data_IF_323911613612
#
_entry.id   IF_323911613612
#
_cell.length_a   1.000
_cell.length_b   1.000
_cell.length_c   1.000
_cell.angle_alpha   90.00
_cell.angle_beta   90.00
_cell.angle_gamma   90.00
#
_symmetry.space_group_name_H-M   'P 1'
#
loop_
_entity.id
_entity.type
_entity.pdbx_description
1 polymer ?
#
# COMPACT_ATOMS: atom_id res chain seq x y z
N UNK A 1 4.89 -43.79 -41.14
CA UNK A 1 4.75 -43.61 -40.64
C UNK A 1 4.85 -42.79 -40.41
N UNK A 2 4.88 -42.20 -39.41
CA UNK A 2 5.32 -41.43 -38.88
C UNK A 2 4.70 -41.27 -38.36
N UNK A 3 5.02 -40.91 -37.77
CA UNK A 3 4.75 -40.26 -36.83
C UNK A 3 4.50 -39.37 -36.17
N UNK A 4 4.49 -39.09 -35.68
CA UNK A 4 4.52 -38.07 -35.43
C UNK A 4 3.93 -37.90 -34.67
N UNK A 5 4.14 -37.12 -33.96
CA UNK A 5 4.41 -37.02 -32.70
C UNK A 5 4.34 -35.95 -32.54
N UNK A 6 4.17 -35.28 -32.25
CA UNK A 6 3.62 -34.71 -31.33
C UNK A 6 4.04 -33.89 -30.63
N UNK A 7 4.70 -33.68 -30.62
CA UNK A 7 4.57 -33.15 -29.60
C UNK A 7 4.34 -31.92 -29.37
N UNK A 8 4.04 -31.27 -28.59
CA UNK A 8 3.05 -31.06 -28.11
C UNK A 8 3.77 -30.00 -27.25
N UNK A 9 4.02 -29.81 -26.96
CA UNK A 9 3.92 -29.08 -26.51
C UNK A 9 4.01 -28.80 -25.74
N UNK A 10 4.06 -28.75 -25.34
CA UNK A 10 4.22 -28.21 -24.51
C UNK A 10 3.42 -27.39 -23.84
N UNK A 11 3.12 -26.94 -23.74
CA UNK A 11 2.84 -26.14 -22.64
C UNK A 11 2.90 -25.38 -21.97
N UNK A 12 3.49 -25.43 -21.61
CA UNK A 12 3.94 -24.69 -21.16
C UNK A 12 3.88 -23.69 -20.44
N UNK A 13 3.06 -23.60 -20.45
CA UNK A 13 2.38 -23.06 -19.56
C UNK A 13 3.08 -22.93 -18.38
N UNK A 14 3.75 -22.01 -18.29
CA UNK A 14 5.08 -21.72 -17.50
C UNK A 14 3.77 -20.37 -16.62
N UNK A 15 3.20 -20.71 -15.82
CA UNK A 15 2.78 -19.91 -14.82
C UNK A 15 3.73 -18.89 -14.20
N UNK A 16 3.81 -17.66 -15.06
CA UNK A 16 4.43 -17.08 -14.21
C UNK A 16 4.16 -16.59 -12.90
N UNK A 17 4.94 -16.83 -11.77
CA UNK A 17 4.56 -16.06 -10.92
C UNK A 17 4.11 -14.97 -11.20
N UNK A 18 2.91 -14.70 -10.80
CA UNK A 18 2.42 -12.72 -10.79
C UNK A 18 3.83 -12.13 -9.69
N UNK A 19 3.83 -11.24 -10.25
CA UNK A 19 5.29 -10.30 -9.47
C UNK A 19 4.50 -10.11 -8.88
N UNK A 20 4.68 -9.68 -7.22
CA UNK A 20 4.04 -8.77 -6.35
C UNK A 20 4.63 -7.46 -6.61
N UNK A 21 3.33 -6.56 -6.49
CA UNK A 21 3.72 -4.93 -6.36
C UNK A 21 4.45 -4.27 -5.30
N UNK A 22 6.05 -4.06 -5.86
CA UNK A 22 6.95 -3.47 -5.13
C UNK A 22 5.87 -2.80 -3.51
N UNK A 23 4.71 -2.06 -3.53
CA UNK A 23 4.44 -1.30 -2.37
C UNK A 23 3.91 -2.15 -1.42
N UNK A 24 3.72 -3.38 -1.60
CA UNK A 24 3.09 -4.36 -0.95
C UNK A 24 4.02 -4.42 0.55
N UNK A 25 3.26 -4.37 1.33
CA UNK A 25 4.38 -4.92 2.68
C UNK A 25 4.04 -4.08 4.07
N UNK A 26 5.06 -3.93 5.18
CA UNK A 26 4.30 -3.30 5.82
C UNK A 26 4.52 -1.78 6.01
N UNK A 27 4.62 -0.95 6.17
CA UNK A 27 4.69 0.55 6.25
C UNK A 27 4.51 1.44 7.56
N UNK A 28 5.99 2.61 8.02
CA UNK A 28 5.61 2.73 9.09
C UNK A 28 5.09 3.94 8.32
N UNK A 29 4.13 4.68 9.33
CA UNK A 29 3.68 6.44 9.37
C UNK A 29 4.90 7.03 9.98
N UNK A 30 4.14 8.71 9.30
CA UNK A 30 4.65 9.64 10.34
C UNK A 30 4.71 9.72 11.69
N UNK A 31 5.09 9.49 12.40
CA UNK A 31 4.62 10.26 13.81
C UNK A 31 3.94 11.33 13.72
N UNK A 32 2.47 10.82 14.34
CA UNK A 32 1.69 12.74 14.95
C UNK A 32 1.86 13.48 15.57
N UNK A 33 1.39 14.26 15.85
CA UNK A 33 1.43 15.42 17.25
C UNK A 33 2.25 15.07 18.63
N UNK A 34 1.83 13.88 18.84
CA UNK A 34 2.09 13.42 20.12
C UNK A 34 3.29 12.34 20.04
N UNK A 35 3.72 12.01 18.88
CA UNK A 35 4.79 11.06 18.27
C UNK A 35 4.59 9.81 18.40
N UNK A 36 3.29 9.54 18.26
CA UNK A 36 2.35 8.14 18.21
C UNK A 36 2.31 8.19 16.18
N UNK A 37 2.84 6.55 16.17
CA UNK A 37 2.74 6.26 14.75
C UNK A 37 2.19 4.78 14.60
N UNK A 38 1.77 4.16 13.35
CA UNK A 38 1.21 2.73 12.98
C UNK A 38 1.80 2.36 11.94
N UNK A 39 1.65 1.01 12.04
CA UNK A 39 2.22 0.09 10.88
C UNK A 39 0.51 -0.17 9.74
N UNK A 40 1.08 0.26 8.94
CA UNK A 40 0.12 -0.13 7.81
C UNK A 40 0.38 -1.14 6.68
N UNK A 41 0.01 -2.10 6.89
CA UNK A 41 0.13 -3.48 5.89
C UNK A 41 -0.71 -2.95 4.90
N UNK A 42 0.58 -2.96 3.45
CA UNK A 42 -0.19 -2.33 1.99
C UNK A 42 -0.14 -3.95 1.23
N UNK A 43 -1.08 -4.11 0.82
CA UNK A 43 -1.72 -5.71 0.07
C UNK A 43 -2.70 -5.79 -1.06
N UNK A 44 -2.88 -6.18 -1.49
CA UNK A 44 -4.28 -6.60 -2.62
C UNK A 44 -5.46 -6.71 -2.04
N UNK A 45 -6.39 -6.02 -2.45
CA UNK A 45 -8.05 -6.18 -1.71
C UNK A 45 -8.68 -6.16 -2.82
N UNK A 46 -8.76 -7.45 -3.37
CA UNK A 46 -9.62 -8.01 -4.25
C UNK A 46 -9.48 -7.17 -5.66
N UNK A 47 -8.33 -6.79 -6.31
CA UNK A 47 -7.76 -6.13 -7.41
C UNK A 47 -7.40 -5.05 -7.42
N UNK A 48 -7.34 -4.10 -6.06
CA UNK A 48 -6.95 -2.93 -5.81
C UNK A 48 -6.41 -3.10 -5.04
N UNK A 49 -5.41 -1.63 -4.38
CA UNK A 49 -4.36 -2.17 -3.23
C UNK A 49 -4.48 -1.37 -2.38
N UNK A 50 -4.76 -1.52 -1.40
CA UNK A 50 -5.12 -1.43 0.04
C UNK A 50 -4.09 -1.14 1.52
N UNK A 51 -4.25 -0.49 2.46
CA UNK A 51 -3.38 -0.51 3.42
C UNK A 51 -4.49 -0.46 4.66
N UNK A 52 -4.22 -1.35 5.52
CA UNK A 52 -4.79 -1.34 6.73
C UNK A 52 -3.95 -1.42 8.15
N UNK A 53 -3.95 -0.82 9.13
CA UNK A 53 -3.65 -0.23 10.74
C UNK A 53 -3.56 -1.73 11.38
N UNK A 54 -2.26 -2.14 11.18
CA UNK A 54 -2.26 -3.51 12.12
C UNK A 54 -1.23 -3.35 13.40
N UNK A 55 -0.67 -1.99 13.91
CA UNK A 55 -0.10 -2.05 14.68
C UNK A 55 -0.02 -0.37 15.28
N UNK A 56 0.05 -0.17 16.29
CA UNK A 56 0.11 0.77 17.08
C UNK A 56 1.18 1.48 17.84
N UNK A 57 1.85 2.54 18.16
CA UNK A 57 3.24 3.06 18.61
C UNK A 57 3.38 3.78 19.42
N UNK A 58 3.56 4.36 20.75
CA UNK A 58 3.47 5.54 21.43
C UNK A 58 4.76 6.29 20.62
N UNK A 59 5.20 7.55 21.12
CA UNK A 59 6.56 8.49 20.80
C UNK A 59 7.90 7.67 21.30
N UNK A 60 7.51 6.49 22.58
CA UNK A 60 8.76 5.74 22.70
C UNK A 60 9.42 4.62 21.64
N UNK A 61 8.27 4.36 21.09
CA UNK A 61 8.15 3.25 19.96
C UNK A 61 7.93 1.69 21.31
N UNK A 62 7.14 1.89 21.96
CA UNK A 62 6.21 1.25 22.78
C UNK A 62 4.80 0.92 22.00
N UNK A 63 4.45 -0.50 21.80
CA UNK A 63 3.15 -0.65 21.10
C UNK A 63 1.73 -0.76 22.28
N UNK A 64 1.47 0.11 21.66
CA UNK A 64 -0.03 0.45 22.32
C UNK A 64 -1.60 0.18 21.73
N UNK A 65 -2.80 -0.26 22.15
CA UNK A 65 -3.35 -0.17 21.83
C UNK A 65 -4.17 0.88 21.35
N UNK A 66 -5.11 0.59 19.80
CA UNK A 66 -5.80 1.56 18.81
C UNK A 66 -7.32 1.29 19.30
N UNK A 67 -8.20 1.79 19.09
CA UNK A 67 -9.49 1.72 18.33
C UNK A 67 -9.77 1.50 16.58
N UNK A 68 -8.35 1.76 16.23
CA UNK A 68 -8.42 1.65 15.05
C UNK A 68 -7.75 0.56 14.06
N UNK A 69 -7.39 -0.43 15.18
CA UNK A 69 -6.75 -1.47 14.61
C UNK A 69 -7.69 -2.55 13.56
N UNK A 70 -7.18 -2.54 12.33
CA UNK A 70 -7.80 -3.23 11.61
C UNK A 70 -8.88 -2.40 10.60
N UNK A 71 -8.65 -0.95 10.85
CA UNK A 71 -9.36 -0.42 9.53
C UNK A 71 -8.21 0.01 8.29
N UNK A 72 -8.96 0.43 7.55
CA UNK A 72 -8.44 0.45 6.29
C UNK A 72 -8.29 2.14 6.27
N UNK A 73 -6.76 2.24 6.26
CA UNK A 73 -6.38 3.56 6.24
C UNK A 73 -6.27 4.31 5.01
N UNK A 74 -5.60 3.66 3.85
CA UNK A 74 -5.85 3.75 2.30
C UNK A 74 -6.45 2.57 1.39
N UNK A 75 -7.49 2.81 0.54
CA UNK A 75 -7.89 1.84 -0.20
C UNK A 75 -8.31 1.84 -1.85
N UNK A 76 -9.10 1.34 -2.42
CA UNK A 76 -9.24 1.46 -3.92
C UNK A 76 -7.92 1.72 -4.88
N UNK A 77 -6.64 2.35 -4.11
CA UNK A 77 -5.52 2.67 -5.33
C UNK A 77 -5.13 1.48 -6.25
N UNK A 78 -4.79 2.05 -7.16
CA UNK A 78 -4.50 1.82 -8.77
C UNK A 78 -3.09 2.00 -9.20
N UNK A 79 -2.27 0.63 -9.23
CA UNK A 79 -0.63 1.70 -9.66
C UNK A 79 -1.07 2.89 -11.40
N UNK A 80 -0.45 3.11 -11.55
CA UNK A 80 -0.21 3.93 -12.43
C UNK A 80 0.92 3.76 -13.81
N UNK A 81 2.02 2.88 -12.97
CA UNK A 81 3.43 2.64 -13.55
C UNK A 81 4.37 3.82 -12.75
N UNK A 82 5.67 3.62 -12.46
CA UNK A 82 6.82 4.42 -12.50
C UNK A 82 6.84 4.55 -10.97
N UNK A 83 6.07 3.77 -10.21
CA UNK A 83 5.65 3.79 -8.81
C UNK A 83 4.39 4.74 -8.30
N UNK A 84 3.76 5.06 -9.10
CA UNK A 84 2.62 6.29 -8.36
C UNK A 84 1.49 5.23 -8.94
N UNK A 85 0.65 5.50 -7.67
CA UNK A 85 -0.32 4.81 -7.09
C UNK A 85 -1.59 6.13 -6.86
N UNK A 86 -3.20 6.01 -7.61
CA UNK A 86 -3.77 6.59 -7.92
C UNK A 86 -5.08 6.56 -7.91
N UNK A 87 -6.50 7.11 -7.64
CA UNK A 87 -7.70 6.29 -7.67
C UNK A 87 -9.06 6.07 -6.61
N UNK A 88 -7.92 5.92 -5.43
CA UNK A 88 -8.37 5.75 -4.60
C UNK A 88 -8.39 6.53 -3.55
N UNK A 89 -8.95 6.58 -2.31
CA UNK A 89 -9.00 7.32 -0.79
C UNK A 89 -7.93 7.07 0.30
N UNK A 90 -7.77 7.69 1.39
CA UNK A 90 -7.08 7.68 2.32
C UNK A 90 -7.94 8.65 3.38
N UNK A 91 -8.41 8.00 4.84
CA UNK A 91 -8.70 8.63 6.16
C UNK A 91 -8.08 9.40 6.71
N UNK A 92 -7.69 10.57 7.13
CA UNK A 92 -7.23 11.05 8.14
C UNK A 92 -8.06 11.30 9.03
N UNK A 93 -7.10 10.25 10.47
CA UNK A 93 -7.08 10.16 11.72
C UNK A 93 -7.48 11.31 12.84
N UNK A 94 -6.37 12.15 12.15
CA UNK A 94 -6.51 13.37 12.97
C UNK A 94 -7.48 14.23 12.58
N UNK A 95 -8.32 14.27 11.76
CA UNK A 95 -9.71 15.29 10.97
C UNK A 95 -10.54 14.22 11.15
N UNK A 96 -10.50 12.86 11.18
CA UNK A 96 -11.76 11.60 10.43
C UNK A 96 -12.14 12.50 9.30
N UNK A 97 -11.45 12.38 7.99
CA UNK A 97 -11.68 12.92 6.85
C UNK A 97 -11.17 12.07 5.72
N UNK A 98 -12.05 12.01 5.06
CA UNK A 98 -11.71 10.86 3.74
C UNK A 98 -11.48 11.54 2.54
N UNK A 99 -10.07 11.58 1.69
CA UNK A 99 -9.69 12.36 0.86
C UNK A 99 -9.50 11.90 -0.36
N UNK A 100 -9.44 12.52 -1.40
CA UNK A 100 -8.89 11.04 -2.69
C UNK A 100 -7.45 11.69 -2.04
N UNK A 101 -6.74 9.87 -2.62
CA UNK A 101 -4.84 9.85 -2.21
C UNK A 101 -4.58 9.60 -3.63
N UNK A 102 -3.17 9.72 -3.26
CA UNK A 102 -2.07 9.36 -4.37
C UNK A 102 -0.93 9.09 -3.66
N UNK A 103 -0.46 7.89 -3.86
CA UNK A 103 0.77 7.47 -3.18
C UNK A 103 1.78 7.61 -3.96
N UNK A 104 3.28 7.55 -4.24
CA UNK A 104 4.53 7.43 -4.98
C UNK A 104 5.57 6.92 -4.05
N UNK A 105 5.90 5.76 -4.50
CA UNK A 105 7.24 4.66 -3.65
C UNK A 105 8.36 5.28 -4.63
N UNK A 106 9.02 6.19 -3.75
CA UNK A 106 10.07 6.62 -4.31
C UNK A 106 11.40 6.03 -4.59
N UNK A 107 11.31 4.82 -3.31
CA UNK A 107 12.37 3.61 -3.75
C UNK A 107 11.53 2.45 -2.44
N UNK A 108 12.38 1.54 -2.98
CA UNK A 108 12.11 -0.12 -1.64
C UNK A 108 11.45 0.44 -0.68
N UNK A 109 12.09 1.66 -0.12
CA UNK A 109 11.93 1.99 1.68
C UNK A 109 11.22 2.66 1.65
N UNK A 110 10.78 3.88 0.92
CA UNK A 110 10.17 4.69 0.97
C UNK A 110 8.98 5.31 0.18
N UNK A 111 7.64 5.62 1.00
CA UNK A 111 6.55 5.98 0.16
C UNK A 111 5.74 7.53 0.37
N UNK A 112 5.79 8.15 -0.45
CA UNK A 112 5.46 9.18 0.04
C UNK A 112 3.97 9.14 0.21
N UNK A 113 3.24 10.03 0.52
CA UNK A 113 1.69 9.72 0.79
C UNK A 113 1.12 11.39 0.78
N UNK A 114 -0.25 11.13 -0.26
CA UNK A 114 -0.47 12.34 -0.41
C UNK A 114 -1.95 12.19 -0.19
N UNK A 115 -3.22 13.48 0.41
CA UNK A 115 -4.23 13.35 0.54
C UNK A 115 -4.77 14.63 -0.57
N UNK A 116 -5.99 14.83 -1.13
CA UNK A 116 -6.34 15.67 -2.05
C UNK A 116 -7.66 15.98 -2.28
N UNK A 117 -7.78 17.30 -2.06
CA UNK A 117 -9.41 18.03 -2.16
C UNK A 117 -9.52 18.22 -3.50
N UNK A 118 -10.14 18.17 -4.38
CA UNK A 118 -10.34 18.70 -5.90
C UNK A 118 -9.08 18.26 -6.67
N UNK A 119 -8.36 19.13 -6.95
CA UNK A 119 -7.10 19.11 -7.68
C UNK A 119 -5.97 19.55 -6.63
N UNK A 120 -6.09 20.15 -4.85
CA UNK A 120 -5.37 20.17 -4.24
C UNK A 120 -4.70 19.23 -3.28
N UNK A 121 -3.47 18.49 -3.86
CA UNK A 121 -2.74 17.60 -2.72
C UNK A 121 -1.87 18.64 -2.08
N UNK A 122 -2.20 17.78 -1.05
CA UNK A 122 -1.61 18.12 0.31
C UNK A 122 -0.24 16.72 0.84
N UNK A 123 0.90 17.05 0.68
CA UNK A 123 2.10 15.92 1.13
C UNK A 123 1.52 15.39 2.69
N UNK A 124 1.16 14.37 2.63
CA UNK A 124 0.64 13.69 4.11
C UNK A 124 2.46 13.31 4.58
N UNK A 125 3.35 13.10 3.73
CA UNK A 125 5.13 13.19 4.81
C UNK A 125 5.28 11.26 4.05
N UNK A 126 6.30 10.72 4.20
CA UNK A 126 6.74 9.87 3.80
C UNK A 126 6.92 8.23 4.44
N UNK A 127 6.29 7.59 4.66
CA UNK A 127 6.26 6.65 5.24
C UNK A 127 7.59 5.12 4.71
N UNK A 128 7.93 4.91 5.72
CA UNK A 128 9.05 3.84 5.81
C UNK A 128 8.72 2.18 6.06
N UNK A 129 9.24 1.82 5.41
CA UNK A 129 9.32 0.42 5.23
C UNK A 129 9.70 -0.20 6.33
N UNK A 130 9.20 -1.11 6.87
CA UNK A 130 9.33 -2.02 8.02
C UNK A 130 9.61 -3.24 7.53
N UNK A 131 8.64 -4.03 6.61
CA UNK A 131 9.43 -4.86 5.87
C UNK A 131 8.37 -5.42 4.64
#
# INVERSE_FOLDING_TARGET
>A
MKNLTLAIGAALLWAMPAVADPIFGTWKTIPDDNGNYGHIEVKNCGGTICGTLVKSFDGAGKQIASEHTGKKIVWDMKPNGGGKYSGGKIWSPDRDKVYTSKLNLLDNNSLNVSGCIAFICRDGGTWSRVK
#
